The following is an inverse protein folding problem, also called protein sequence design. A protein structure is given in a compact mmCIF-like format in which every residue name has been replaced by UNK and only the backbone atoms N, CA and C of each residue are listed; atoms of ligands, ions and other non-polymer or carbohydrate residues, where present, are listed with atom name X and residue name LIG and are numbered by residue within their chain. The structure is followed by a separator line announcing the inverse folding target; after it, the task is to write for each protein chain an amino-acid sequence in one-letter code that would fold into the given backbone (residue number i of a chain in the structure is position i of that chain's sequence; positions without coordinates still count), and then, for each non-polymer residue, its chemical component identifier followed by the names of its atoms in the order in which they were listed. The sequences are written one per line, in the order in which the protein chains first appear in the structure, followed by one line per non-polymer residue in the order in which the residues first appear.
data_IF_914244981881
#
_entry.id   IF_914244981881
#
_cell.length_a   1.000
_cell.length_b   1.000
_cell.length_c   1.000
_cell.angle_alpha   90.00
_cell.angle_beta   90.00
_cell.angle_gamma   90.00
#
_symmetry.space_group_name_H-M   'P 1'
#
loop_
_entity.id
_entity.type
_entity.pdbx_description
1 polymer ?
#
# COMPACT_ATOMS: atom_id res chain seq x y z
N UNK A 1 -19.11 7.72 1.73
CA UNK A 1 -17.88 6.71 2.06
C UNK A 1 -16.91 7.17 2.97
N UNK A 2 -16.55 6.01 3.95
CA UNK A 2 -15.80 6.34 4.76
C UNK A 2 -14.38 6.24 4.36
N UNK A 3 -13.75 6.80 3.85
CA UNK A 3 -12.19 7.11 3.73
C UNK A 3 -10.83 7.13 4.52
N UNK A 4 -11.29 7.53 5.70
CA UNK A 4 -10.36 7.71 6.92
C UNK A 4 -11.20 7.61 8.17
N UNK A 5 -11.06 7.29 9.27
CA UNK A 5 -11.01 7.32 10.61
C UNK A 5 -9.90 7.86 11.62
N UNK A 6 -10.19 8.71 12.66
CA UNK A 6 -9.02 9.27 13.34
C UNK A 6 -9.67 8.96 15.05
N UNK A 7 -9.39 8.33 16.02
CA UNK A 7 -9.92 8.17 17.28
C UNK A 7 -9.02 7.80 18.26
N UNK A 8 -9.72 7.35 18.94
CA UNK A 8 -9.13 6.02 19.95
C UNK A 8 -9.54 4.51 20.11
N UNK A 9 -8.03 3.98 20.00
CA UNK A 9 -8.19 2.70 19.77
C UNK A 9 -8.98 2.10 21.19
N UNK A 10 -9.89 1.31 20.70
CA UNK A 10 -10.70 0.47 21.92
C UNK A 10 -10.29 -0.90 22.25
N UNK A 11 -10.09 -1.33 21.12
CA UNK A 11 -9.77 -2.88 21.35
C UNK A 11 -9.21 -3.20 19.84
N UNK A 12 -8.62 -4.87 20.24
CA UNK A 12 -8.12 -5.59 18.65
C UNK A 12 -8.25 -7.25 19.41
N UNK A 13 -9.16 -7.66 18.45
CA UNK A 13 -9.83 -8.85 18.66
C UNK A 13 -9.74 -9.67 17.36
N UNK A 14 -9.46 -10.97 16.83
CA UNK A 14 -9.16 -11.72 15.82
C UNK A 14 -8.74 -10.65 14.39
N UNK A 15 -9.29 -10.13 13.54
CA UNK A 15 -8.87 -9.78 12.64
C UNK A 15 -9.87 -8.38 12.54
N UNK A 16 -10.02 -7.60 13.30
CA UNK A 16 -10.80 -6.33 13.46
C UNK A 16 -9.89 -5.79 14.55
N UNK A 17 -9.94 -4.14 14.46
CA UNK A 17 -10.01 -3.68 15.71
C UNK A 17 -11.09 -2.31 15.82
N UNK A 18 -11.45 -2.00 16.78
CA UNK A 18 -12.70 -0.95 17.44
C UNK A 18 -11.68 0.50 17.54
N UNK A 19 -12.33 1.30 16.72
CA UNK A 19 -12.02 2.55 16.72
C UNK A 19 -13.23 3.68 17.26
N UNK A 20 -12.75 4.27 18.24
CA UNK A 20 -13.95 5.29 19.04
C UNK A 20 -13.96 6.71 18.09
N UNK A 21 -14.61 6.98 17.79
CA UNK A 21 -14.69 8.78 17.37
C UNK A 21 -15.83 9.05 17.55
N UNK A 22 -15.93 9.85 18.61
CA UNK A 22 -16.36 10.55 19.42
C UNK A 22 -17.74 10.21 20.26
N UNK A 23 -17.61 8.60 20.74
CA UNK A 23 -18.54 8.00 21.14
C UNK A 23 -19.01 6.89 19.78
N UNK A 24 -18.51 7.07 18.69
CA UNK A 24 -18.91 5.84 18.08
C UNK A 24 -17.99 4.97 17.57
N UNK A 25 -18.08 3.52 17.75
CA UNK A 25 -17.19 2.44 17.89
C UNK A 25 -17.56 2.24 16.32
N UNK A 26 -16.03 2.41 15.44
CA UNK A 26 -15.94 2.00 14.10
C UNK A 26 -15.45 0.77 14.28
N UNK A 27 -15.67 -0.82 14.04
CA UNK A 27 -15.06 -1.99 13.26
C UNK A 27 -14.59 -1.85 12.30
N UNK A 28 -13.35 -2.34 12.82
CA UNK A 28 -12.23 -2.17 10.89
C UNK A 28 -11.74 -3.52 10.98
N UNK A 29 -11.89 -4.37 9.85
CA UNK A 29 -11.41 -5.55 9.55
C UNK A 29 -9.99 -5.10 8.78
N UNK A 30 -8.90 -5.61 9.65
CA UNK A 30 -7.76 -5.76 9.21
C UNK A 30 -6.67 -6.53 9.29
N UNK A 31 -5.63 -6.57 8.08
CA UNK A 31 -4.28 -7.68 8.33
C UNK A 31 -4.28 -7.86 9.23
N UNK A 32 -3.62 -9.25 10.17
CA UNK A 32 -2.45 -9.23 11.24
C UNK A 32 -1.25 -8.41 11.25
N UNK A 33 -0.95 -8.02 10.60
CA UNK A 33 0.22 -7.84 10.08
C UNK A 33 0.20 -5.74 10.68
N UNK A 34 -1.24 -5.65 10.11
CA UNK A 34 -1.38 -4.46 10.26
C UNK A 34 -1.87 -3.75 11.91
N UNK A 35 -2.84 -4.93 12.50
CA UNK A 35 -3.43 -5.11 13.89
C UNK A 35 -1.84 -5.04 14.65
N UNK A 36 -1.09 -5.41 14.44
CA UNK A 36 -0.08 -5.69 15.08
C UNK A 36 1.12 -4.18 15.24
N UNK A 37 0.90 -3.19 14.16
CA UNK A 37 1.27 -1.82 14.24
C UNK A 37 0.69 -0.91 14.60
N UNK A 38 -0.29 -1.34 15.27
CA UNK A 38 -1.40 -0.09 15.91
C UNK A 38 -0.83 0.05 17.04
N UNK A 39 -1.00 1.19 18.46
CA UNK A 39 -0.74 1.83 19.13
C UNK A 39 -1.52 0.90 20.24
N UNK A 40 -1.36 0.85 21.51
CA UNK A 40 -1.68 0.71 22.92
C UNK A 40 -3.27 1.02 22.65
N UNK A 41 -3.75 -0.14 23.27
CA UNK A 41 -5.75 0.29 23.78
C UNK A 41 -5.59 1.56 24.87
N UNK A 42 -6.28 2.18 24.26
CA UNK A 42 -6.73 3.89 25.05
C UNK A 42 -5.86 5.02 24.20
N UNK A 43 -5.09 4.54 23.46
CA UNK A 43 -4.27 5.64 22.29
C UNK A 43 -5.00 5.87 20.88
N UNK A 44 -4.35 7.11 20.58
CA UNK A 44 -5.06 7.63 19.00
C UNK A 44 -4.73 7.04 18.46
N UNK A 45 -5.38 6.86 17.13
CA UNK A 45 -4.96 6.33 16.23
C UNK A 45 -5.86 7.00 15.00
N UNK A 46 -5.03 6.66 13.36
CA UNK A 46 -5.37 7.05 11.99
C UNK A 46 -5.63 5.68 11.41
N UNK A 47 -6.59 5.52 10.57
CA UNK A 47 -6.84 4.24 9.98
C UNK A 47 -7.03 4.62 8.38
N UNK A 48 -6.44 4.49 7.21
CA UNK A 48 -7.03 4.81 6.40
C UNK A 48 -8.24 3.58 5.87
N UNK A 49 -9.37 3.68 5.21
CA UNK A 49 -10.14 2.96 5.32
C UNK A 49 -10.65 2.87 3.81
N UNK A 50 -11.35 1.41 3.31
CA UNK A 50 -12.20 1.31 2.40
C UNK A 50 -13.46 1.17 3.10
N UNK A 51 -14.76 1.74 3.00
CA UNK A 51 -15.82 1.16 3.23
C UNK A 51 -16.65 0.76 1.58
N UNK A 52 -16.51 -0.60 1.89
CA UNK A 52 -17.53 -1.65 0.94
C UNK A 52 -18.89 -1.89 1.66
N UNK A 53 -19.94 -1.26 1.24
CA UNK A 53 -21.51 -1.63 1.04
C UNK A 53 -22.15 -2.22 0.04
N UNK A 54 -22.86 -3.08 0.81
CA UNK A 54 -23.60 -4.20 0.13
C UNK A 54 -25.51 -3.67 0.46
N UNK A 55 -26.08 -4.72 -0.58
CA UNK A 55 -27.71 -4.15 -0.12
C UNK A 55 -27.68 -4.57 1.74
N UNK A 56 -27.11 -5.84 2.21
CA UNK A 56 -27.44 -6.67 3.67
C UNK A 56 -26.38 -6.45 4.21
N UNK A 57 -25.31 -5.58 3.82
CA UNK A 57 -23.95 -5.03 4.48
C UNK A 57 -22.76 -4.30 4.49
N UNK A 58 -22.67 -3.53 5.60
CA UNK A 58 -21.69 -2.58 5.77
C UNK A 58 -20.44 -2.97 5.84
N UNK A 59 -19.20 -2.83 5.46
CA UNK A 59 -17.94 -3.50 6.26
C UNK A 59 -16.69 -2.52 5.59
N UNK A 60 -16.08 -1.63 6.85
CA UNK A 60 -14.51 -1.27 6.64
C UNK A 60 -13.68 -1.83 6.95
N UNK A 61 -12.75 -1.91 5.52
CA UNK A 61 -11.05 -2.61 5.60
C UNK A 61 -10.15 -1.37 5.96
N UNK A 62 -9.41 -1.69 6.90
CA UNK A 62 -8.40 -0.94 7.50
C UNK A 62 -6.97 -1.11 7.30
N UNK A 63 -5.82 -0.41 6.65
CA UNK A 63 -4.77 0.21 6.16
C UNK A 63 -3.74 1.10 7.08
N UNK A 64 -2.47 0.47 7.19
CA UNK A 64 -2.12 1.39 7.91
C UNK A 64 -1.34 2.76 7.15
N UNK A 65 -1.50 2.34 5.88
CA UNK A 65 -1.24 3.35 4.78
C UNK A 65 -2.31 3.54 3.73
N UNK A 66 -2.31 5.02 3.09
CA UNK A 66 -3.22 5.10 2.05
C UNK A 66 -2.64 4.74 0.91
N UNK A 67 -1.68 4.23 0.30
CA UNK A 67 -1.12 3.11 -0.42
C UNK A 67 -1.70 2.34 -0.72
N UNK A 68 -1.60 1.65 0.67
CA UNK A 68 -2.21 -0.11 0.82
C UNK A 68 -3.70 0.05 0.75
N UNK A 69 -4.16 0.78 1.00
CA UNK A 69 -6.07 1.49 0.87
C UNK A 69 -6.13 1.31 -0.99
N UNK A 70 -5.52 2.02 -1.22
CA UNK A 70 -5.66 2.21 -2.83
C UNK A 70 -5.15 1.33 -3.78
N UNK A 71 -4.14 0.25 -3.16
CA UNK A 71 -3.64 -0.76 -3.53
C UNK A 71 -5.05 -1.40 -3.38
N UNK A 72 -5.70 -2.27 -2.49
CA UNK A 72 -6.47 -2.90 -1.85
C UNK A 72 -8.36 -2.82 -3.30
N UNK A 73 -8.28 -1.35 -3.20
CA UNK A 73 -9.33 -0.89 -4.32
C UNK A 73 -8.92 -1.04 -5.35
N UNK A 74 -7.47 -1.02 -5.99
CA UNK A 74 -7.30 -1.59 -7.38
C UNK A 74 -7.58 -3.11 -7.60
N UNK A 75 -7.23 -3.66 -6.39
CA UNK A 75 -7.10 -5.23 -6.26
C UNK A 75 -8.76 -5.56 -6.36
N UNK A 76 -9.76 -5.33 -5.56
CA UNK A 76 -11.13 -5.30 -6.06
C UNK A 76 -11.74 -5.16 -7.47
N UNK A 77 -11.13 -4.34 -8.66
CA UNK A 77 -11.47 -4.19 -9.67
C UNK A 77 -10.69 -5.22 -10.45
N UNK A 78 -10.36 -6.08 -10.14
CA UNK A 78 -10.00 -7.28 -10.82
C UNK A 78 -11.33 -8.30 -10.38
N UNK A 79 -11.32 -9.13 -11.52
CA UNK A 79 -13.01 -10.19 -11.99
C UNK A 79 -12.30 -11.48 -10.53
N UNK A 80 -13.08 -11.80 -9.62
CA UNK A 80 -13.63 -12.44 -8.83
C UNK A 80 -12.42 -12.33 -7.10
N UNK A 81 -11.92 -11.15 -7.55
CA UNK A 81 -11.44 -10.63 -6.39
C UNK A 81 -12.45 -9.88 -5.47
N UNK A 82 -12.90 -10.52 -4.25
CA UNK A 82 -13.43 -9.65 -3.52
C UNK A 82 -12.55 -9.63 -2.49
N UNK A 83 -13.41 -8.60 -1.02
CA UNK A 83 -12.41 -7.84 -0.12
C UNK A 83 -11.71 -9.00 0.79
N UNK A 84 -12.16 -10.24 1.34
CA UNK A 84 -11.52 -11.76 1.55
C UNK A 84 -10.38 -11.88 0.87
N UNK A 85 -10.15 -11.80 -0.94
CA UNK A 85 -8.73 -12.35 -1.28
C UNK A 85 -7.90 -11.02 -0.82
N UNK A 86 -8.68 -10.00 -1.70
CA UNK A 86 -7.78 -8.76 -1.14
C UNK A 86 -7.41 -8.39 -0.15
N UNK A 87 -7.82 -9.02 0.67
CA UNK A 87 -7.75 -8.46 2.63
C UNK A 87 -5.90 -10.25 2.77
N UNK A 88 -6.55 -11.20 1.84
CA UNK A 88 -5.30 -12.28 2.00
C UNK A 88 -4.32 -11.93 1.19
N UNK A 89 -4.09 -11.31 0.14
CA UNK A 89 -2.97 -10.86 -0.51
C UNK A 89 -1.95 -9.43 0.05
N UNK A 90 -2.86 -8.79 0.61
CA UNK A 90 -1.82 -7.80 1.24
C UNK A 90 -1.35 -8.35 2.97
N UNK A 91 -2.18 -9.21 3.10
CA UNK A 91 -1.74 -9.99 4.77
C UNK A 91 -0.52 -10.63 4.25
N UNK A 92 -0.45 -11.49 3.13
CA UNK A 92 0.69 -12.31 2.63
C UNK A 92 1.66 -11.82 2.03
N UNK A 93 1.83 -10.50 1.06
CA UNK A 93 2.53 -9.83 0.10
C UNK A 93 2.69 -8.71 0.80
N UNK A 94 3.71 -7.85 0.59
CA UNK A 94 4.20 -6.68 0.37
C UNK A 94 3.41 -5.89 -0.29
N UNK A 95 3.28 -4.42 -0.17
CA UNK A 95 2.93 -3.72 -1.52
C UNK A 95 3.91 -4.27 -2.99
N UNK A 96 4.81 -3.92 -2.55
CA UNK A 96 5.88 -3.89 -3.76
C UNK A 96 5.73 -5.02 -4.08
N UNK A 97 5.69 -5.77 -3.38
CA UNK A 97 5.59 -7.58 -4.21
C UNK A 97 4.91 -7.49 -4.77
N UNK A 98 3.32 -7.20 -4.54
CA UNK A 98 1.94 -7.23 -5.41
C UNK A 98 2.02 -6.65 -6.40
N UNK A 99 2.75 -5.16 -6.46
CA UNK A 99 2.92 -4.23 -7.49
C UNK A 99 3.86 -5.03 -8.20
N UNK A 100 4.50 -5.46 -8.27
CA UNK A 100 6.26 -6.06 -8.91
C UNK A 100 5.76 -7.15 -9.98
N UNK A 101 5.14 -8.25 -8.87
CA UNK A 101 4.59 -9.30 -9.50
C UNK A 101 3.51 -8.87 -10.48
N UNK A 102 2.46 -8.16 -9.95
CA UNK A 102 1.60 -7.59 -11.68
C UNK A 102 2.09 -7.13 -12.59
N UNK A 103 3.30 -6.20 -12.30
CA UNK A 103 4.29 -5.18 -13.49
C UNK A 103 5.00 -6.35 -14.41
N UNK A 104 5.64 -7.19 -13.36
CA UNK A 104 6.42 -8.05 -14.19
C UNK A 104 5.89 -9.32 -14.89
N UNK A 105 4.29 -9.94 -14.63
CA UNK A 105 3.17 -10.46 -15.37
C UNK A 105 3.70 -11.92 -15.02
N UNK A 106 4.58 -11.62 -13.32
CA UNK A 106 4.23 -13.13 -12.77
C UNK A 106 3.53 -13.30 -11.39
N UNK A 107 2.47 -14.24 -12.14
CA UNK A 107 1.35 -14.82 -11.19
C UNK A 107 1.67 -15.79 -10.49
N UNK A 108 2.72 -16.02 -10.41
CA UNK A 108 2.70 -17.23 -9.48
C UNK A 108 3.19 -16.63 -7.96
N UNK A 109 3.70 -15.42 -7.60
CA UNK A 109 3.92 -14.74 -7.11
C UNK A 109 2.94 -14.73 -6.19
N UNK A 110 1.53 -14.31 -6.32
CA UNK A 110 0.34 -14.05 -6.09
C UNK A 110 -0.31 -15.39 -5.49
N UNK A 111 -0.08 -16.64 -5.85
CA UNK A 111 -0.97 -17.84 -5.58
C UNK A 111 -0.03 -18.42 -3.97
N UNK A 112 0.76 -17.18 -3.09
CA UNK A 112 1.31 -17.31 -1.90
C UNK A 112 -0.01 -17.29 -1.54
N UNK A 113 -1.25 -16.18 -2.02
CA UNK A 113 -2.05 -15.75 -0.58
C UNK A 113 -2.98 -16.34 -0.93
N UNK A 114 -3.92 -17.03 0.54
CA UNK A 114 -4.84 -17.77 0.97
C UNK A 114 -5.49 -17.89 -0.24
N UNK A 115 -6.55 -18.59 -1.09
CA UNK A 115 -7.62 -18.22 -1.91
C UNK A 115 -7.34 -18.40 -3.27
N UNK A 116 -6.13 -17.89 -3.64
CA UNK A 116 -5.98 -17.32 -4.95
C UNK A 116 -4.89 -18.76 -5.71
N UNK A 117 -5.54 -19.67 -6.43
CA UNK A 117 -5.02 -20.11 -7.20
C UNK A 117 -4.75 -20.13 -8.63
N UNK A 118 -3.83 -20.73 -9.41
CA UNK A 118 -3.07 -20.49 -10.50
C UNK A 118 -4.05 -19.49 -11.51
N UNK A 119 -4.78 -19.68 -12.09
CA UNK A 119 -5.99 -19.54 -12.84
C UNK A 119 -6.47 -17.86 -12.30
N UNK A 120 -6.45 -17.68 -11.07
CA UNK A 120 -7.01 -16.71 -10.07
C UNK A 120 -6.14 -14.94 -10.55
N UNK A 121 -4.47 -15.71 -10.09
CA UNK A 121 -3.59 -15.35 -10.09
C UNK A 121 -3.29 -14.54 -11.33
N UNK A 122 -2.96 -15.35 -12.74
CA UNK A 122 -3.05 -15.04 -13.90
C UNK A 122 -4.31 -13.82 -14.38
N UNK A 123 -5.37 -14.41 -14.00
CA UNK A 123 -6.63 -13.07 -14.59
C UNK A 123 -6.16 -11.92 -13.26
N UNK A 124 -5.86 -11.94 -12.24
CA UNK A 124 -5.56 -10.50 -11.92
C UNK A 124 -4.28 -10.07 -12.31
N UNK A 125 -3.32 -10.52 -12.57
CA UNK A 125 -2.15 -9.66 -13.41
C UNK A 125 -2.72 -9.39 -14.86
N UNK A 126 -3.40 -10.16 -15.40
CA UNK A 126 -3.97 -9.58 -16.80
C UNK A 126 -4.89 -8.52 -16.72
N UNK A 127 -5.46 -8.27 -15.80
CA UNK A 127 -6.24 -7.04 -15.65
C UNK A 127 -5.65 -6.10 -15.01
N UNK A 128 -5.05 -6.10 -13.88
CA UNK A 128 -4.50 -5.13 -13.42
C UNK A 128 -3.17 -4.63 -13.55
N UNK A 129 -2.05 -5.56 -14.58
CA UNK A 129 -1.04 -4.61 -15.37
C UNK A 129 -1.04 -3.64 -15.86
N UNK A 130 -2.31 -3.05 -16.92
CA UNK A 130 -2.39 -2.50 -17.75
C UNK A 130 -3.28 -1.11 -16.49
N UNK A 131 -3.24 -0.51 -15.24
CA UNK A 131 -3.71 -0.06 -14.78
C UNK A 131 -2.51 0.07 -13.67
N UNK A 132 -1.82 -0.58 -13.34
CA UNK A 132 -0.56 -0.45 -12.58
C UNK A 132 0.60 -0.03 -12.96
N UNK A 133 0.93 -0.79 -14.27
CA UNK A 133 1.54 0.15 -14.98
C UNK A 133 2.27 1.74 -15.33
N UNK A 134 1.16 2.18 -15.08
CA UNK A 134 0.95 3.93 -15.35
C UNK A 134 0.59 4.63 -13.62
N UNK A 135 1.00 3.65 -13.42
CA UNK A 135 0.41 4.02 -11.05
C UNK A 135 2.26 3.23 -10.58
N UNK A 136 2.85 3.14 -11.09
CA UNK A 136 3.98 2.39 -10.72
C UNK A 136 4.56 3.53 -9.62
N UNK A 137 4.62 4.92 -10.01
CA UNK A 137 5.30 5.84 -9.53
C UNK A 137 4.39 6.08 -8.30
N UNK A 138 2.96 6.12 -8.66
CA UNK A 138 1.99 6.67 -7.50
C UNK A 138 1.74 5.20 -6.17
N UNK A 139 2.05 4.37 -6.71
CA UNK A 139 1.77 3.11 -5.82
C UNK A 139 2.95 2.96 -5.12
N UNK A 140 4.19 2.71 -5.42
CA UNK A 140 5.72 2.78 -4.90
C UNK A 140 5.75 4.40 -4.47
N UNK A 141 6.49 3.45 -3.35
CA UNK A 141 6.73 5.41 -2.35
C UNK A 141 7.77 5.82 -3.13
N UNK A 142 8.23 5.34 -4.18
CA UNK A 142 8.60 5.60 -5.54
C UNK A 142 8.42 7.04 -6.33
N UNK A 143 7.14 7.27 -6.56
CA UNK A 143 6.72 8.70 -6.69
C UNK A 143 7.79 9.31 -6.25
N UNK A 144 8.53 9.40 -5.05
CA UNK A 144 8.60 10.37 -4.53
C UNK A 144 10.37 10.36 -5.19
N UNK A 145 10.92 9.02 -5.50
CA UNK A 145 12.01 8.60 -6.03
C UNK A 145 11.90 9.19 -7.49
N UNK A 146 11.08 8.47 -8.25
CA UNK A 146 11.00 8.78 -9.67
C UNK A 146 11.08 10.31 -10.04
N UNK A 147 10.44 11.71 -9.00
CA UNK A 147 10.62 12.91 -9.16
C UNK A 147 11.83 13.40 -8.69
N UNK A 148 12.74 12.70 -7.55
CA UNK A 148 14.01 12.32 -6.89
C UNK A 148 15.24 12.36 -8.47
N UNK A 149 14.85 10.83 -9.09
CA UNK A 149 15.51 10.91 -10.50
C UNK A 149 15.54 12.14 -11.63
N UNK A 150 14.13 11.94 -11.66
CA UNK A 150 13.90 13.37 -12.65
C UNK A 150 14.79 14.71 -12.13
N UNK A 151 14.44 14.61 -11.13
CA UNK A 151 14.87 16.12 -10.57
C UNK A 151 16.47 16.18 -10.50
N UNK A 152 17.27 14.78 -10.57
CA UNK A 152 18.93 14.72 -10.46
C UNK A 152 18.87 14.48 -11.75
N UNK A 153 18.56 13.81 -12.80
CA UNK A 153 18.80 13.77 -14.78
C UNK A 153 18.61 15.12 -14.96
N UNK A 154 17.57 15.84 -14.30
CA UNK A 154 17.46 17.90 -14.79
C UNK A 154 18.48 18.64 -14.78
N UNK A 155 19.49 18.02 -13.78
CA UNK A 155 21.04 18.41 -13.36
C UNK A 155 22.07 17.97 -13.68
N UNK A 156 21.54 16.77 -14.43
CA UNK A 156 22.51 16.53 -15.18
C UNK A 156 23.25 15.08 -15.17
N UNK A 157 23.43 14.97 -13.67
CA UNK A 157 23.84 13.23 -13.22
C UNK A 157 23.40 12.52 -14.06
N UNK A 158 24.38 11.54 -14.12
CA UNK A 158 24.04 9.98 -15.21
C UNK A 158 23.46 9.06 -14.39
N UNK A 159 22.77 8.16 -15.27
CA UNK A 159 21.39 6.94 -14.38
C UNK A 159 22.26 6.31 -13.45
N UNK A 160 23.79 6.12 -13.83
CA UNK A 160 24.13 5.55 -13.18
C UNK A 160 24.86 6.05 -11.80
N UNK A 161 25.34 7.38 -11.48
CA UNK A 161 25.02 7.99 -10.34
C UNK A 161 24.16 7.83 -9.60
N UNK A 162 23.06 8.62 -10.43
CA UNK A 162 21.27 8.29 -9.66
C UNK A 162 20.98 7.14 -9.06
N UNK A 163 21.52 5.99 -9.98
CA UNK A 163 21.45 4.60 -9.06
C UNK A 163 22.37 4.21 -7.67
N UNK A 164 23.22 4.96 -7.93
CA UNK A 164 24.59 4.33 -6.57
C UNK A 164 23.67 5.15 -5.17
N UNK A 165 22.87 6.09 -5.64
CA UNK A 165 22.31 7.05 -3.77
C UNK A 165 20.78 6.80 -4.09
N UNK A 166 19.98 6.54 -5.14
CA UNK A 166 18.39 6.44 -5.03
C UNK A 166 18.34 5.08 -3.97
N UNK A 167 19.06 3.94 -3.57
CA UNK A 167 19.06 2.93 -2.94
C UNK A 167 19.21 3.13 -1.54
N UNK A 168 19.80 4.22 -1.23
CA UNK A 168 20.07 4.78 0.10
C UNK A 168 19.21 6.13 0.74
N UNK A 169 18.23 6.28 0.14
CA UNK A 169 16.93 7.26 0.01
C UNK A 169 15.70 6.61 1.17
N UNK A 170 15.46 6.89 2.35
CA UNK A 170 14.32 6.87 2.91
C UNK A 170 13.09 7.52 2.07
N UNK A 171 12.21 6.54 1.44
CA UNK A 171 11.29 6.70 0.73
C UNK A 171 10.00 6.95 0.90
N UNK A 172 10.43 7.18 3.31
CA UNK A 172 9.17 7.39 3.96
C UNK A 172 8.91 9.22 3.93
N UNK A 173 10.45 10.03 3.61
CA UNK A 173 10.63 11.48 3.56
C UNK A 173 9.63 12.28 2.30
N UNK A 174 9.51 13.51 2.65
CA UNK A 174 9.18 14.73 1.79
C UNK A 174 10.23 14.36 0.58
N UNK A 175 9.80 14.26 -0.85
CA UNK A 175 10.64 14.71 -1.96
C UNK A 175 11.61 15.61 -1.58
N UNK A 176 11.55 17.11 -1.19
CA UNK A 176 12.42 17.61 -0.96
C UNK A 176 13.75 17.61 -0.65
N UNK A 177 13.10 16.67 0.89
CA UNK A 177 14.13 15.89 1.48
C UNK A 177 15.50 15.04 1.30
N UNK A 178 14.50 14.03 0.37
CA UNK A 178 15.19 13.33 -0.46
C UNK A 178 16.28 13.55 -1.92
N UNK A 179 15.74 15.11 -2.12
CA UNK A 179 16.55 15.07 -3.11
C UNK A 179 17.76 16.02 -2.62
N UNK A 180 17.52 16.51 -1.54
CA UNK A 180 18.66 17.28 -0.36
C UNK A 180 19.49 16.17 -0.29
N UNK A 181 19.01 15.01 0.69
CA UNK A 181 19.96 13.78 0.24
C UNK A 181 20.68 12.90 -1.02
N UNK A 182 20.48 12.93 -1.52
CA UNK A 182 20.55 12.60 -2.62
C UNK A 182 21.57 13.00 -2.98
N UNK A 183 21.35 14.61 -3.35
CA UNK A 183 22.67 15.64 -3.86
C UNK A 183 23.46 15.96 -2.80
N UNK A 184 23.65 15.78 -1.70
CA UNK A 184 24.61 15.35 -0.43
C UNK A 184 25.60 14.19 -0.70
N UNK A 185 24.92 13.17 -0.98
CA UNK A 185 25.35 12.20 -1.31
C UNK A 185 26.60 11.73 -2.41
N UNK A 186 25.96 12.75 -3.74
CA UNK A 186 26.51 12.86 -4.98
C UNK A 186 27.55 13.39 -4.65
N UNK A 187 27.42 15.32 -4.00
CA UNK A 187 28.47 15.86 -3.75
C UNK A 187 29.71 15.58 -3.04
N UNK A 188 29.91 14.96 -2.18
CA UNK A 188 30.30 14.24 -1.24
C UNK A 188 31.77 13.10 -2.20
N UNK A 189 31.48 12.81 -3.71
CA UNK A 189 32.28 11.85 -4.78
C UNK A 189 33.00 12.71 -5.00
#
# INVERSE_FOLDING_TARGET
MIGRIRGILVSRRGESATVDVGGVGYEVAMTPKSLITLPGVGEEVVVHTHHHVREDEASLYGFDSERDRDLFRILLTASGVGPKVGMALLATLDHDEIVRAVVSEDPDVLTAAPGVGKRGAQKIVLELAPKLAGREADLSGSANILTVRQALEGLGYSTEEINSVVGEIDADQPVEVQIRTALQALGRR
#
